data_IF_303606972181
#
_entry.id   IF_303606972181
#
_cell.length_a   1.000
_cell.length_b   1.000
_cell.length_c   1.000
_cell.angle_alpha   90.00
_cell.angle_beta   90.00
_cell.angle_gamma   90.00
#
_symmetry.space_group_name_H-M   'P 1'
#
loop_
_entity.id
_entity.type
_entity.pdbx_description
1 polymer ?
#
# COMPACT_ATOMS: atom_id res chain seq x y z
N UNK A 1 -16.42 -13.98 8.27
CA UNK A 1 -15.06 -12.85 8.22
C UNK A 1 -14.10 -12.29 6.87
N UNK A 2 -14.35 -11.61 5.98
CA UNK A 2 -13.50 -11.68 4.96
C UNK A 2 -12.05 -11.67 5.26
N UNK A 3 -11.65 -12.48 4.59
CA UNK A 3 -10.19 -12.30 4.38
C UNK A 3 -9.74 -10.55 3.68
N UNK A 4 -8.33 -10.21 4.09
CA UNK A 4 -7.97 -9.21 3.16
C UNK A 4 -7.46 -9.51 1.90
N UNK A 5 -7.47 -9.11 0.92
CA UNK A 5 -7.20 -8.84 -0.18
C UNK A 5 -5.61 -8.87 -0.90
N UNK A 6 -4.92 -8.78 0.31
CA UNK A 6 -3.63 -8.37 0.45
C UNK A 6 -3.44 -7.66 1.92
N UNK A 7 -1.92 -8.48 2.31
CA UNK A 7 -1.67 -8.18 3.78
C UNK A 7 -0.07 -8.16 4.13
N UNK A 8 0.43 -7.34 4.21
CA UNK A 8 1.99 -7.09 4.26
C UNK A 8 2.74 -6.67 5.50
N UNK A 9 3.45 -7.28 6.41
CA UNK A 9 3.85 -6.70 7.48
C UNK A 9 5.29 -6.70 7.16
N UNK A 10 5.58 -5.73 8.39
CA UNK A 10 7.50 -5.69 7.83
C UNK A 10 7.92 -4.33 6.95
N UNK A 11 6.91 -3.98 6.35
CA UNK A 11 6.86 -2.91 6.03
C UNK A 11 7.51 -1.16 5.88
N UNK A 12 8.42 -0.92 5.10
CA UNK A 12 9.17 0.11 5.74
C UNK A 12 8.30 1.26 4.77
N UNK A 13 7.20 1.88 5.40
CA UNK A 13 6.45 3.51 5.29
C UNK A 13 6.93 4.74 5.01
N UNK A 14 7.33 5.15 4.39
CA UNK A 14 7.97 6.63 4.34
C UNK A 14 7.05 7.92 3.62
N UNK A 15 7.13 9.02 3.99
CA UNK A 15 6.85 9.97 3.60
C UNK A 15 7.52 10.82 3.28
N UNK A 16 7.94 11.04 2.52
CA UNK A 16 9.26 12.49 2.09
C UNK A 16 9.00 13.23 2.42
N UNK A 17 10.09 13.84 3.19
CA UNK A 17 11.33 13.25 3.82
C UNK A 17 11.58 12.00 5.08
N UNK A 18 10.18 11.32 5.69
CA UNK A 18 10.38 10.91 6.73
C UNK A 18 10.17 9.84 5.98
N UNK A 19 10.95 8.91 7.60
CA UNK A 19 9.82 7.82 7.70
C UNK A 19 9.11 7.38 9.10
N UNK A 20 7.97 6.93 8.30
CA UNK A 20 6.57 7.08 9.42
C UNK A 20 6.75 5.34 10.39
N UNK A 21 7.36 4.45 9.70
CA UNK A 21 7.47 3.10 10.65
C UNK A 21 8.78 2.36 9.44
N UNK A 22 9.35 1.63 10.56
CA UNK A 22 10.11 0.44 9.94
C UNK A 22 9.41 -0.82 9.38
N UNK A 23 8.15 -0.90 10.23
CA UNK A 23 7.75 -2.64 10.21
C UNK A 23 6.47 -1.96 10.12
N UNK A 24 5.86 -1.19 9.64
CA UNK A 24 4.08 -1.13 9.26
C UNK A 24 3.47 -2.01 8.17
N UNK A 25 2.17 -2.22 8.10
CA UNK A 25 1.57 -3.38 7.60
C UNK A 25 0.70 -2.25 6.55
N UNK A 26 0.68 -3.03 5.37
CA UNK A 26 0.07 -2.42 3.87
C UNK A 26 -1.20 -2.92 3.73
N UNK A 27 -2.42 -2.98 4.00
CA UNK A 27 -3.49 -3.85 3.56
C UNK A 27 -4.29 -3.59 2.83
N UNK A 28 -4.99 -4.44 1.86
CA UNK A 28 -6.40 -3.62 0.92
C UNK A 28 -7.44 -4.68 1.65
N UNK A 29 -8.30 -4.52 1.82
CA UNK A 29 -9.45 -4.84 2.39
C UNK A 29 -10.84 -4.08 2.20
N UNK A 30 -12.10 -4.80 1.78
CA UNK A 30 -13.06 -4.32 1.57
C UNK A 30 -13.09 -3.02 0.51
N UNK A 31 -12.47 -3.17 -0.54
CA UNK A 31 -12.12 -2.14 -1.42
C UNK A 31 -11.75 -0.87 -0.83
N UNK A 32 -10.50 -1.36 0.31
CA UNK A 32 -9.69 0.56 0.84
C UNK A 32 -8.34 -0.26 1.13
N UNK A 33 -7.73 0.51 0.99
CA UNK A 33 -6.09 0.59 0.96
C UNK A 33 -6.03 1.02 2.68
N UNK A 34 -5.17 0.40 3.40
CA UNK A 34 -4.63 1.53 4.99
C UNK A 34 -3.34 1.08 5.16
N UNK A 35 -2.84 2.02 5.39
CA UNK A 35 -1.12 2.00 6.02
C UNK A 35 -1.53 2.19 7.52
N UNK A 36 -0.50 1.09 7.89
CA UNK A 36 -0.25 1.24 9.61
C UNK A 36 0.77 1.21 9.85
N UNK A 37 0.83 1.87 11.11
CA UNK A 37 2.34 1.46 11.70
C UNK A 37 2.04 -0.10 12.72
N UNK A 38 3.52 -0.31 13.13
CA UNK A 38 4.10 -1.40 13.51
C UNK A 38 2.83 -2.28 14.58
N UNK A 39 2.55 -0.56 15.45
CA UNK A 39 0.88 -1.16 16.39
C UNK A 39 -0.55 -0.94 16.03
N UNK A 40 -0.34 -1.12 14.63
CA UNK A 40 -1.67 -1.17 13.93
C UNK A 40 -2.34 0.14 13.82
N UNK A 41 -1.59 1.22 14.43
CA UNK A 41 -2.03 2.61 14.18
C UNK A 41 -2.44 2.79 12.67
N UNK A 42 -3.63 3.42 12.31
CA UNK A 42 -3.31 4.09 10.55
C UNK A 42 -2.93 5.01 10.60
N UNK A 43 -2.10 4.81 9.32
CA UNK A 43 -1.20 6.34 9.44
C UNK A 43 -2.02 7.00 8.39
N UNK A 44 -2.69 6.18 7.08
CA UNK A 44 -3.85 6.82 6.30
C UNK A 44 -4.21 5.63 5.38
N UNK A 45 -5.62 6.06 4.83
CA UNK A 45 -6.61 5.20 3.79
C UNK A 45 -7.39 5.62 3.12
N UNK A 46 -7.57 5.24 1.69
CA UNK A 46 -8.40 5.53 1.12
C UNK A 46 -9.04 4.34 0.56
N UNK A 47 -10.40 4.63 -0.86
CA UNK A 47 -10.59 4.00 -1.34
C UNK A 47 -9.55 3.27 -2.62
N UNK A 48 -9.69 1.94 -2.92
CA UNK A 48 -8.76 1.57 -3.96
C UNK A 48 -8.97 2.64 -5.36
N UNK A 49 -10.10 2.91 -5.15
CA UNK A 49 -10.02 3.68 -6.88
C UNK A 49 -9.50 5.17 -6.85
N UNK A 50 -9.37 5.67 -5.53
CA UNK A 50 -8.48 6.94 -5.26
C UNK A 50 -6.96 6.73 -5.02
N UNK A 51 -6.51 5.34 -5.41
CA UNK A 51 -5.45 5.52 -4.81
C UNK A 51 -4.15 5.04 -6.11
N UNK A 52 -3.51 6.08 -6.34
CA UNK A 52 -2.52 5.52 -7.64
C UNK A 52 -1.46 5.44 -7.10
N UNK A 53 -0.91 3.78 -7.58
CA UNK A 53 0.35 3.08 -7.03
C UNK A 53 1.11 2.62 -8.39
N UNK A 54 2.35 2.88 -8.04
CA UNK A 54 3.50 2.11 -9.42
C UNK A 54 4.63 1.76 -8.78
N UNK A 55 5.52 1.60 -9.94
CA UNK A 55 7.05 1.15 -9.65
C UNK A 55 7.29 2.89 -9.85
N UNK A 56 8.69 2.93 -9.12
CA UNK A 56 9.35 4.31 -9.39
C UNK A 56 10.52 3.69 -9.79
N UNK A 57 11.16 3.65 -10.60
CA UNK A 57 12.71 3.51 -10.78
C UNK A 57 13.80 4.48 -10.17
N UNK A 58 13.58 5.58 -8.94
CA UNK A 58 14.26 6.42 -8.32
C UNK A 58 13.88 5.21 -6.61
N UNK A 59 12.71 4.63 -6.72
CA UNK A 59 12.47 4.11 -5.60
C UNK A 59 13.58 2.51 -5.58
N UNK A 60 13.72 2.24 -6.67
CA UNK A 60 14.32 0.70 -6.48
C UNK A 60 13.16 -0.84 -6.80
N UNK A 61 13.54 -1.48 -7.12
CA UNK A 61 13.23 -2.61 -7.07
C UNK A 61 12.12 -3.51 -5.77
N UNK A 62 12.46 -2.76 -4.65
CA UNK A 62 11.69 -3.97 -3.25
C UNK A 62 10.91 -2.49 -2.87
N UNK A 63 10.67 -1.37 -3.52
CA UNK A 63 9.73 0.14 -3.43
C UNK A 63 8.49 -0.15 -4.61
N UNK A 64 7.39 0.19 -3.92
CA UNK A 64 6.50 0.76 -4.86
C UNK A 64 5.84 2.01 -3.90
N UNK A 65 5.46 3.06 -4.87
CA UNK A 65 5.30 4.30 -4.59
C UNK A 65 3.47 4.61 -4.67
N UNK A 66 2.71 5.12 -3.39
CA UNK A 66 1.45 4.72 -3.82
C UNK A 66 1.08 6.49 -3.15
N UNK A 67 0.25 7.36 -3.74
CA UNK A 67 -0.51 8.46 -3.45
C UNK A 67 -1.86 8.45 -2.92
N UNK A 68 -1.99 8.51 -1.74
CA UNK A 68 -3.30 8.42 -1.03
C UNK A 68 -3.60 9.60 -0.05
N UNK A 69 -4.63 10.12 -0.54
CA UNK A 69 -5.22 11.38 -0.46
C UNK A 69 -4.31 12.39 -0.32
N UNK A 70 -3.36 12.55 -1.29
CA UNK A 70 -2.66 13.75 -2.08
C UNK A 70 -1.21 13.55 -1.73
N UNK A 71 -1.43 12.91 -0.80
CA UNK A 71 0.44 12.37 -0.02
C UNK A 71 0.73 10.89 -0.54
N UNK A 72 2.17 10.94 -1.27
CA UNK A 72 3.08 10.16 -1.76
C UNK A 72 3.62 9.62 -0.91
N UNK A 73 3.46 8.23 -0.67
CA UNK A 73 4.51 7.43 0.50
C UNK A 73 5.18 6.77 -0.14
N UNK A 74 6.23 6.06 0.29
CA UNK A 74 7.49 5.30 -0.32
C UNK A 74 7.21 3.58 0.54
N UNK A 75 7.04 2.25 -0.18
CA UNK A 75 6.68 1.48 0.60
C UNK A 75 7.77 0.79 0.46
N UNK A 76 8.63 0.33 1.09
CA UNK A 76 9.81 -0.58 0.69
C UNK A 76 9.24 -2.31 1.46
N UNK A 77 9.33 -2.91 0.44
CA UNK A 77 9.22 -4.61 0.87
C UNK A 77 9.63 -5.11 0.09
N UNK A 78 9.65 -6.51 0.25
CA UNK A 78 10.36 -7.41 -0.51
C UNK A 78 9.72 -7.75 -2.14
N UNK A 79 10.79 -7.64 -3.19
CA UNK A 79 10.56 -7.79 -4.74
C UNK A 79 9.21 -8.31 -4.88
N UNK A 80 8.71 -9.34 -4.67
CA UNK A 80 7.77 -10.20 -4.78
C UNK A 80 6.50 -9.86 -4.19
N UNK A 81 6.65 -9.01 -3.17
CA UNK A 81 5.51 -8.22 -2.51
C UNK A 81 5.04 -7.34 -2.82
N UNK A 82 6.39 -6.35 -3.63
CA UNK A 82 5.81 -5.23 -4.01
C UNK A 82 5.14 -5.35 -5.12
N UNK A 83 5.10 -6.36 -5.83
CA UNK A 83 4.58 -7.01 -7.51
C UNK A 83 3.04 -7.16 -6.92
N UNK A 84 2.94 -8.05 -5.80
CA UNK A 84 1.93 -8.62 -5.10
C UNK A 84 1.14 -7.44 -4.80
N UNK A 85 1.65 -6.59 -3.84
CA UNK A 85 0.81 -5.14 -3.69
C UNK A 85 0.13 -4.82 -5.02
N UNK A 86 0.74 -3.97 -5.90
CA UNK A 86 0.16 -3.34 -6.91
C UNK A 86 -0.45 -4.23 -8.15
N UNK A 87 -0.74 -5.41 -8.18
CA UNK A 87 -1.40 -6.41 -8.54
C UNK A 87 -2.72 -6.63 -7.99
N UNK A 88 -2.83 -6.63 -6.62
CA UNK A 88 -3.68 -6.62 -5.53
C UNK A 88 -4.34 -5.50 -5.79
N UNK A 89 -3.46 -4.39 -5.95
CA UNK A 89 -4.70 -2.97 -5.79
C UNK A 89 -5.70 -2.86 -6.87
N UNK A 90 -4.64 -3.11 -8.09
CA UNK A 90 -5.26 -3.23 -9.23
C UNK A 90 -6.33 -4.20 -9.29
N UNK A 91 -6.36 -5.35 -8.89
CA UNK A 91 -7.44 -6.22 -8.59
C UNK A 91 -9.13 -5.68 -7.77
N UNK A 92 -8.71 -4.94 -6.51
CA UNK A 92 -9.58 -4.29 -6.24
C UNK A 92 -10.32 -3.35 -6.36
N UNK A 93 -9.01 -2.81 -7.44
CA UNK A 93 -9.75 -1.59 -8.25
C UNK A 93 -10.89 -1.64 -9.00
N UNK A 94 -10.52 -2.77 -10.19
CA UNK A 94 -11.49 -4.10 -11.10
C UNK A 94 -12.41 -3.92 -10.65
N UNK A 95 -12.44 -5.00 -9.11
CA UNK A 95 -13.31 -5.55 -8.45
C UNK A 95 -14.83 -4.43 -8.51
N UNK A 96 -13.51 -3.24 -7.82
CA UNK A 96 -15.02 -2.34 -7.31
C UNK A 96 -15.84 -1.46 -8.54
N UNK A 97 -15.19 -1.66 -9.79
CA UNK A 97 -15.67 -1.13 -11.23
C UNK A 97 -16.68 -2.00 -11.67
N UNK A 98 -16.48 -3.62 -11.04
CA UNK A 98 -17.84 -4.50 -11.59
C UNK A 98 -18.81 -4.36 -11.23
N UNK A 99 -19.12 -3.46 -9.97
CA UNK A 99 -20.51 -3.51 -9.24
C UNK A 99 -21.31 -2.55 -10.17
#
# INVERSE_FOLDING_TARGET
>A
MAKPEFSARGVRIERWPRSLTRAGEVRIEDGRLALLTSYGREIDSAPVKAVRAGRSWFAGPDAAVATVNGTRYRLTMEPARSGGFLEALRRAADDVDQD
#
